data_IF_737570441078
#
_entry.id   IF_737570441078
#
_cell.length_a   1.000
_cell.length_b   1.000
_cell.length_c   1.000
_cell.angle_alpha   90.00
_cell.angle_beta   90.00
_cell.angle_gamma   90.00
#
_symmetry.space_group_name_H-M   'P 1'
#
loop_
_entity.id
_entity.type
_entity.pdbx_description
1 polymer ?
#
# COMPACT_ATOMS: atom_id res chain seq x y z
N UNK A 1 3.20 -8.67 0.29
CA UNK A 1 2.76 -7.57 -0.05
C UNK A 1 1.47 -6.83 0.82
N UNK A 2 1.40 -6.06 1.29
CA UNK A 2 0.68 -5.07 2.10
C UNK A 2 -0.16 -4.04 1.53
N UNK A 3 -1.01 -3.96 2.88
CA UNK A 3 -2.09 -2.36 2.55
C UNK A 3 -1.54 -2.15 4.08
N UNK A 4 -1.24 -1.39 3.92
CA UNK A 4 -0.87 -0.72 5.47
C UNK A 4 -1.83 0.93 5.34
N UNK A 5 -3.06 0.32 6.48
CA UNK A 5 -4.27 1.40 6.74
C UNK A 5 -3.92 2.36 8.05
N UNK A 6 -4.23 3.81 7.87
CA UNK A 6 -4.31 4.63 9.23
C UNK A 6 -5.40 5.29 8.55
N UNK A 7 -5.88 6.44 9.87
CA UNK A 7 -6.58 7.53 10.14
C UNK A 7 -6.37 8.62 10.79
N UNK A 8 -6.33 10.01 9.73
CA UNK A 8 -5.67 11.52 10.45
C UNK A 8 -6.96 12.13 11.67
N UNK A 9 -8.19 11.18 11.58
CA UNK A 9 -9.16 11.79 12.37
C UNK A 9 -9.99 12.23 11.59
N UNK A 10 -9.91 12.30 10.17
CA UNK A 10 -11.20 13.14 9.40
C UNK A 10 -11.22 11.71 8.24
N UNK A 11 -10.43 10.93 8.03
CA UNK A 11 -10.83 9.82 6.59
C UNK A 11 -9.89 8.70 7.15
N UNK A 12 -10.49 7.41 6.63
CA UNK A 12 -9.43 6.51 6.48
C UNK A 12 -8.29 6.72 5.16
N UNK A 13 -6.92 6.45 5.35
CA UNK A 13 -6.01 6.10 4.12
C UNK A 13 -5.42 4.85 4.24
N UNK A 14 -4.67 4.67 3.19
CA UNK A 14 -3.88 2.99 3.26
C UNK A 14 -2.45 3.81 2.23
N UNK A 15 -1.83 2.39 2.47
CA UNK A 15 -0.30 3.13 1.32
C UNK A 15 0.23 1.51 1.30
N UNK A 16 0.69 1.30 -0.13
CA UNK A 16 0.98 -0.19 -0.11
C UNK A 16 2.21 -0.40 0.24
N UNK A 17 2.94 -1.50 0.53
CA UNK A 17 4.42 -1.75 1.58
C UNK A 17 4.75 -3.16 0.91
N UNK A 18 5.84 -3.56 0.96
CA UNK A 18 6.80 -4.61 0.60
C UNK A 18 7.58 -4.61 1.91
N UNK A 19 8.09 -3.80 2.92
CA UNK A 19 8.75 -3.61 3.45
C UNK A 19 8.44 -4.07 4.99
N UNK A 20 7.84 -4.87 5.28
CA UNK A 20 7.27 -5.57 6.72
C UNK A 20 8.16 -6.92 7.08
N UNK A 21 8.76 -6.49 8.05
CA UNK A 21 9.22 -8.05 8.91
C UNK A 21 9.40 -8.27 9.77
N UNK A 22 9.29 -9.57 10.53
CA UNK A 22 9.23 -10.07 11.99
C UNK A 22 10.81 -9.68 12.33
N UNK A 23 10.85 -8.65 13.52
CA UNK A 23 12.21 -8.65 14.53
C UNK A 23 12.52 -9.19 15.79
N UNK A 24 11.48 -9.44 16.39
CA UNK A 24 11.50 -10.55 17.14
C UNK A 24 10.34 -11.64 17.83
N UNK A 25 10.44 -12.31 18.49
CA UNK A 25 9.32 -13.62 18.74
C UNK A 25 8.46 -13.86 20.27
N UNK A 26 9.66 -12.98 20.82
CA UNK A 26 8.68 -12.87 22.35
C UNK A 26 9.86 -11.54 23.15
N UNK A 27 9.10 -10.58 23.46
CA UNK A 27 7.82 -9.90 22.48
C UNK A 27 7.57 -10.46 20.89
N UNK A 28 6.63 -10.64 20.56
CA UNK A 28 6.52 -10.66 18.97
C UNK A 28 6.34 -9.02 18.71
N UNK A 29 6.76 -8.75 17.60
CA UNK A 29 7.31 -7.51 17.08
C UNK A 29 7.41 -7.73 15.65
N UNK A 30 7.09 -6.74 15.01
CA UNK A 30 7.03 -6.24 13.52
C UNK A 30 7.41 -4.98 13.17
N UNK A 31 8.84 -4.78 12.26
CA UNK A 31 9.02 -3.62 11.86
C UNK A 31 8.39 -3.12 10.27
N UNK A 32 8.09 -1.95 10.48
CA UNK A 32 7.35 -1.69 9.23
C UNK A 32 8.02 -0.41 8.88
N UNK A 33 8.66 -0.42 7.87
CA UNK A 33 8.98 0.93 6.86
C UNK A 33 8.47 1.64 5.87
N UNK A 34 8.44 2.83 6.26
CA UNK A 34 7.54 3.70 5.19
C UNK A 34 8.42 4.76 4.91
N UNK A 35 8.72 4.89 3.54
CA UNK A 35 9.03 6.51 2.90
C UNK A 35 8.62 7.59 3.44
N UNK A 36 8.95 8.72 3.84
CA UNK A 36 8.39 9.57 4.21
C UNK A 36 7.79 10.87 3.66
N UNK A 37 7.90 10.78 2.36
CA UNK A 37 7.28 11.07 1.47
C UNK A 37 5.54 11.24 1.31
N UNK A 38 5.73 9.89 1.66
CA UNK A 38 4.32 9.27 2.02
C UNK A 38 3.45 9.96 3.13
N UNK A 39 2.10 10.26 2.91
CA UNK A 39 1.11 11.14 3.55
C UNK A 39 1.31 9.84 4.94
N UNK A 40 1.15 8.72 4.65
CA UNK A 40 0.27 7.56 6.26
C UNK A 40 1.64 7.86 7.05
N UNK A 41 2.68 7.70 6.24
CA UNK A 41 4.13 8.28 7.22
C UNK A 41 3.93 9.27 8.13
N UNK A 42 3.21 10.26 7.91
CA UNK A 42 3.12 10.97 8.82
C UNK A 42 2.12 10.96 9.95
N UNK A 43 1.18 10.21 9.44
CA UNK A 43 0.33 10.12 10.12
C UNK A 43 0.02 8.94 11.26
N UNK A 44 0.49 8.00 10.93
CA UNK A 44 1.11 6.89 11.66
C UNK A 44 2.35 7.44 12.56
N UNK A 45 2.89 8.63 12.48
CA UNK A 45 4.11 8.85 13.34
C UNK A 45 3.28 9.64 14.31
N UNK A 46 1.94 10.08 14.18
CA UNK A 46 1.40 11.22 14.96
C UNK A 46 0.65 10.23 15.46
N UNK A 47 -0.01 9.16 15.15
CA UNK A 47 -0.93 8.78 15.81
C UNK A 47 -0.54 7.26 16.95
N UNK A 48 0.65 6.91 16.53
CA UNK A 48 1.31 5.38 16.83
C UNK A 48 0.38 3.81 16.66
N UNK A 49 -0.80 4.68 15.75
CA UNK A 49 -0.81 3.16 15.01
C UNK A 49 -1.78 2.54 13.68
N UNK A 50 -1.22 1.76 13.79
CA UNK A 50 -1.58 1.11 12.15
C UNK A 50 -2.61 -0.07 12.31
N UNK A 51 -2.86 -0.87 11.42
CA UNK A 51 -3.56 -1.53 10.62
C UNK A 51 -2.14 -2.61 9.28
N UNK A 52 -2.13 -3.61 9.24
CA UNK A 52 -1.35 -4.26 8.36
C UNK A 52 -2.11 -5.12 7.71
N UNK A 53 -2.82 -5.05 6.49
CA UNK A 53 -3.62 -6.07 5.72
C UNK A 53 -2.73 -6.34 4.77
N UNK A 54 -2.70 -7.85 4.92
CA UNK A 54 -1.52 -9.34 3.86
C UNK A 54 -2.89 -9.33 2.68
N UNK A 55 -1.71 -9.10 1.84
CA UNK A 55 -2.65 -8.77 0.35
C UNK A 55 -2.68 -10.41 -0.13
N UNK A 56 -4.15 -10.98 -0.63
CA UNK A 56 -3.96 -12.06 -0.84
C UNK A 56 -3.56 -12.08 -2.63
N UNK A 57 -3.46 -13.37 -3.26
CA UNK A 57 -3.50 -13.42 -4.92
C UNK A 57 -4.34 -13.02 -6.16
N UNK A 58 -5.73 -12.74 -5.38
CA UNK A 58 -6.93 -12.38 -5.61
C UNK A 58 -6.67 -10.78 -5.81
N UNK A 59 -5.82 -9.77 -4.96
CA UNK A 59 -6.04 -8.73 -5.55
C UNK A 59 -5.80 -8.71 -6.96
N UNK A 60 -6.65 -7.50 -7.40
CA UNK A 60 -6.41 -7.13 -8.41
C UNK A 60 -5.90 -5.95 -8.57
N UNK A 61 -5.24 -5.36 -9.70
CA UNK A 61 -4.18 -4.06 -9.82
C UNK A 61 -4.53 -2.90 -9.56
N UNK A 62 -6.05 -2.61 -9.51
CA UNK A 62 -6.82 -1.35 -8.56
C UNK A 62 -6.61 -1.59 -7.66
N UNK A 63 -6.11 -2.69 -6.48
CA UNK A 63 -5.29 -2.31 -5.40
C UNK A 63 -4.63 -1.37 -5.55
N UNK A 64 -3.44 -2.00 -6.39
CA UNK A 64 -2.42 -0.98 -6.32
C UNK A 64 -2.51 0.25 -6.97
N UNK A 65 -3.23 0.35 -7.68
CA UNK A 65 -3.28 1.73 -8.62
C UNK A 65 -4.07 2.87 -7.33
N UNK A 66 -4.59 2.53 -6.44
CA UNK A 66 -5.76 3.28 -5.62
C UNK A 66 -4.66 3.89 -4.50
N UNK A 67 -4.15 2.61 -3.41
CA UNK A 67 -3.35 2.39 -2.19
C UNK A 67 -1.72 2.68 -2.79
N UNK A 68 -0.90 1.95 -4.04
CA UNK A 68 0.13 2.32 -4.11
C UNK A 68 0.75 3.45 -4.97
N UNK A 69 -0.16 4.23 -5.81
CA UNK A 69 0.11 5.29 -7.03
C UNK A 69 -0.46 6.25 -6.87
N UNK A 70 -1.34 6.82 -5.66
CA UNK A 70 -2.41 8.00 -5.27
C UNK A 70 -1.66 8.38 -3.52
N UNK A 71 -2.26 9.59 -3.48
CA UNK A 71 -1.39 10.27 -2.83
C UNK A 71 -3.01 10.72 -1.50
N UNK A 72 -2.68 10.33 -0.37
CA UNK A 72 -4.09 10.28 0.67
C UNK A 72 -3.91 11.81 1.20
N UNK A 73 -3.42 12.12 0.86
CA UNK A 73 -3.83 14.06 0.95
C UNK A 73 -4.29 15.08 -0.21
N UNK A 74 -5.13 13.87 -1.28
CA UNK A 74 -5.82 14.49 -2.25
C UNK A 74 -6.85 13.83 -2.67
N UNK A 75 -7.03 12.50 -2.13
CA UNK A 75 -7.52 11.23 -2.56
C UNK A 75 -8.21 10.85 -1.85
N UNK A 76 -9.34 10.43 -1.66
CA UNK A 76 -10.37 9.69 -0.65
C UNK A 76 -10.36 7.90 -1.54
N UNK A 77 -8.91 7.36 -0.63
CA UNK A 77 -8.48 5.57 -1.11
C UNK A 77 -9.70 4.76 -1.00
N UNK A 78 -10.45 4.74 -0.01
CA UNK A 78 -11.28 3.88 0.08
C UNK A 78 -12.95 3.97 -1.12
N UNK A 79 -13.34 5.38 -1.27
CA UNK A 79 -14.28 5.89 -1.49
C UNK A 79 -14.09 5.77 -3.25
N UNK A 80 -12.56 5.64 -3.53
CA UNK A 80 -12.16 5.42 -4.90
C UNK A 80 -12.37 4.22 -5.19
N UNK A 81 -11.57 3.36 -4.29
CA UNK A 81 -12.10 2.17 -4.83
C UNK A 81 -12.77 1.59 -4.78
N UNK A 82 -14.04 1.89 -4.67
CA UNK A 82 -15.34 1.44 -3.94
C UNK A 82 -15.36 0.34 -2.59
N UNK A 83 -14.74 0.49 -1.75
CA UNK A 83 -14.12 -0.19 -0.82
C UNK A 83 -14.84 -0.10 0.27
N UNK A 84 -16.04 -0.60 0.82
CA UNK A 84 -16.22 -0.39 2.18
C UNK A 84 -15.78 -0.73 2.93
N UNK A 85 -14.58 -0.28 3.90
CA UNK A 85 -14.08 -0.86 5.02
C UNK A 85 -14.84 -0.92 6.13
N UNK A 86 -14.19 -2.65 6.79
CA UNK A 86 -14.18 -2.99 7.89
C UNK A 86 -13.41 -2.63 9.15
N UNK A 87 -13.83 -2.20 10.09
CA UNK A 87 -12.99 -1.55 11.68
C UNK A 87 -12.62 -3.04 12.41
N UNK A 88 -11.54 -2.54 12.85
CA UNK A 88 -10.64 -3.71 14.18
C UNK A 88 -10.80 -2.82 15.82
N UNK A 89 -10.40 -3.33 16.45
CA UNK A 89 -10.74 -3.07 17.40
C UNK A 89 -9.77 -1.45 18.24
N UNK A 90 -8.64 -1.14 17.02
CA UNK A 90 -8.10 -0.10 17.29
C UNK A 90 -8.62 0.90 16.43
N UNK A 91 -9.93 1.07 15.90
CA UNK A 91 -10.79 1.93 15.41
C UNK A 91 -10.10 2.36 13.84
N UNK A 92 -9.35 1.76 13.33
CA UNK A 92 -8.53 1.49 12.09
C UNK A 92 -9.30 0.64 10.91
N UNK A 93 -9.60 1.13 9.89
CA UNK A 93 -9.79 0.52 8.63
C UNK A 93 -9.04 -0.78 8.38
N UNK A 94 -9.75 -1.86 7.73
CA UNK A 94 -9.18 -2.94 7.11
C UNK A 94 -10.17 -3.10 6.14
N UNK A 95 -9.32 -3.91 5.08
CA UNK A 95 -10.16 -4.64 3.51
C UNK A 95 -10.74 -5.75 4.06
N UNK A 96 -12.15 -5.71 3.59
CA UNK A 96 -13.01 -6.47 3.72
C UNK A 96 -12.68 -7.82 2.87
N UNK A 97 -11.72 -8.08 1.56
CA UNK A 97 -12.00 -8.69 0.95
C UNK A 97 -10.49 -8.16 0.06
N UNK A 98 -9.71 -9.35 -0.40
CA UNK A 98 -8.36 -9.32 -1.52
C UNK A 98 -6.97 -9.17 -0.40
N UNK A 99 -7.33 -9.55 0.74
CA UNK A 99 -6.63 -9.84 2.03
C UNK A 99 -6.62 -11.65 2.60
N UNK A 100 -5.82 -12.06 2.78
CA UNK A 100 -6.00 -13.62 3.59
C UNK A 100 -5.78 -13.14 5.52
N UNK A 101 -5.13 -11.70 5.60
CA UNK A 101 -4.95 -11.70 7.26
C UNK A 101 -4.93 -10.10 7.23
N UNK A 102 -5.15 -9.69 8.22
CA UNK A 102 -4.81 -8.69 8.91
C UNK A 102 -4.27 -8.43 10.44
N UNK A 103 -3.61 -7.64 11.04
CA UNK A 103 -2.73 -7.29 11.87
C UNK A 103 -2.97 -6.08 12.32
N UNK A 104 -3.92 -5.62 13.76
CA UNK A 104 -3.68 -4.45 14.51
C UNK A 104 -2.28 -3.94 14.98
N UNK A 105 -1.23 -3.09 14.79
CA UNK A 105 0.30 -2.79 15.35
C UNK A 105 0.06 -1.36 15.85
N UNK A 106 0.85 -1.22 17.15
CA UNK A 106 0.84 -0.29 18.27
C UNK A 106 2.45 -0.21 17.91
N UNK A 107 2.52 1.27 17.33
CA UNK A 107 4.24 1.49 17.38
C UNK A 107 4.93 1.82 19.13
N UNK A 108 5.96 0.72 19.07
CA UNK A 108 6.74 1.27 20.14
C UNK A 108 8.02 1.71 20.39
N UNK A 109 8.16 2.09 18.59
CA UNK A 109 10.05 2.79 18.26
C UNK A 109 9.54 2.64 17.07
N UNK A 110 10.33 4.36 16.95
CA UNK A 110 10.45 4.90 15.46
C UNK A 110 11.62 5.40 14.95
N UNK A 111 12.31 4.57 14.38
CA UNK A 111 14.06 5.31 14.40
C UNK A 111 13.56 5.89 12.44
N UNK A 112 14.49 6.81 12.48
CA UNK A 112 14.56 7.77 11.49
C UNK A 112 15.76 7.01 10.32
N UNK A 113 15.61 7.09 9.13
CA UNK A 113 16.39 6.68 8.18
C UNK A 113 16.42 7.22 6.98
N UNK A 114 16.88 8.35 7.37
CA UNK A 114 17.10 9.41 6.34
C UNK A 114 16.11 9.52 5.53
N UNK A 115 15.66 8.77 4.22
CA UNK A 115 14.38 8.82 3.14
C UNK A 115 13.10 8.15 3.60
N UNK A 116 13.38 7.24 4.87
CA UNK A 116 12.46 6.51 5.36
C UNK A 116 12.22 6.38 7.23
N UNK A 117 10.92 6.28 7.44
CA UNK A 117 11.05 5.78 8.72
C UNK A 117 11.03 4.29 9.20
N UNK A 118 11.27 3.21 10.12
CA UNK A 118 11.04 2.20 10.58
C UNK A 118 10.35 2.51 11.53
N UNK A 119 9.18 1.79 11.97
CA UNK A 119 8.49 1.56 13.01
C UNK A 119 8.25 0.57 13.35
N UNK A 120 8.71 -0.06 14.74
CA UNK A 120 8.60 -1.23 15.49
C UNK A 120 7.78 -0.95 16.62
N UNK A 121 7.00 -1.79 16.12
CA UNK A 121 5.36 -2.25 16.79
C UNK A 121 5.06 -3.55 16.98
N UNK A 122 4.45 -3.37 18.71
CA UNK A 122 3.94 -4.74 18.94
C UNK A 122 2.20 -4.96 18.50
N UNK A 123 2.07 -6.39 18.25
CA UNK A 123 0.85 -6.43 17.79
C UNK A 123 -0.58 -6.49 18.63
N UNK A 124 -1.67 -6.02 18.39
CA UNK A 124 -2.95 -5.86 19.42
C UNK A 124 -3.68 -6.39 19.12
N UNK A 125 -3.88 -7.31 18.03
CA UNK A 125 -4.89 -8.05 17.38
C UNK A 125 -4.28 -8.66 16.36
N UNK A 126 -4.86 -9.70 15.98
CA UNK A 126 -4.59 -10.20 14.64
C UNK A 126 -6.13 -11.29 13.99
N UNK A 127 -6.19 -11.71 12.50
CA UNK A 127 -6.82 -12.41 12.58
C UNK A 127 -6.82 -13.05 11.03
N UNK A 128 -6.95 -14.12 10.58
CA UNK A 128 -7.03 -14.98 9.52
C UNK A 128 -8.54 -14.72 8.69
N UNK A 129 -8.18 -13.78 7.84
CA UNK A 129 -9.78 -14.02 7.31
C UNK A 129 -9.82 -14.85 5.88
N UNK A 130 -9.00 -15.51 5.14
CA UNK A 130 -8.92 -16.57 3.97
C UNK A 130 -8.13 -17.60 4.17
N UNK A 131 -8.01 -18.53 3.37
CA UNK A 131 -6.64 -19.33 3.58
C UNK A 131 -6.35 -19.03 1.93
N UNK A 132 -6.55 -17.89 1.12
CA UNK A 132 -5.95 -17.63 0.09
C UNK A 132 -4.27 -17.18 -0.11
N UNK A 133 -3.74 -17.49 -0.77
CA UNK A 133 -2.28 -17.42 -0.88
C UNK A 133 -2.04 -16.04 -0.35
N UNK A 134 -0.88 -15.53 0.35
CA UNK A 134 -0.12 -14.07 0.38
C UNK A 134 0.21 -14.04 -0.97
N UNK A 135 0.18 -12.37 -1.35
CA UNK A 135 0.80 -12.17 -2.79
C UNK A 135 2.20 -11.74 -2.25
N UNK A 136 3.17 -12.42 -2.73
CA UNK A 136 4.63 -11.59 -3.32
C UNK A 136 5.25 -11.06 -3.98
N UNK A 137 5.55 -10.26 -3.50
CA UNK A 137 6.32 -9.01 -4.64
C UNK A 137 6.76 -9.79 -5.78
N UNK A 138 7.07 -11.12 -6.14
CA UNK A 138 7.53 -11.50 -6.97
C UNK A 138 5.90 -11.92 -7.62
N UNK A 139 5.53 -12.55 -7.28
CA UNK A 139 3.56 -12.92 -7.77
C UNK A 139 3.07 -11.49 -8.48
N UNK A 140 3.14 -10.00 -7.77
CA UNK A 140 2.77 -8.93 -8.36
C UNK A 140 3.09 -8.47 -9.53
N UNK A 141 4.60 -8.93 -9.50
CA UNK A 141 5.71 -8.35 -10.84
C UNK A 141 5.31 -9.35 -11.76
N UNK A 142 4.91 -10.53 -11.94
CA UNK A 142 4.37 -11.41 -12.99
C UNK A 142 3.07 -11.89 -13.30
N UNK A 143 2.38 -11.66 -12.21
CA UNK A 143 0.98 -11.61 -12.61
C UNK A 143 0.01 -11.12 -12.58
N UNK A 144 -0.23 -9.62 -12.01
CA UNK A 144 -1.15 -8.26 -11.51
C UNK A 144 -0.36 -7.26 -12.21
N UNK A 145 0.42 -6.39 -12.28
CA UNK A 145 1.45 -5.93 -12.44
C UNK A 145 1.28 -5.75 -13.95
N UNK A 146 0.78 -4.53 -15.08
CA UNK A 146 0.44 -4.57 -16.31
C UNK A 146 2.08 -4.93 -16.83
N UNK A 147 1.84 -5.67 -17.34
CA UNK A 147 3.13 -5.77 -18.59
C UNK A 147 2.91 -4.79 -19.76
N UNK A 148 4.06 -3.82 -20.07
CA UNK A 148 4.10 -3.49 -21.58
C UNK A 148 3.92 -3.92 -22.91
N UNK A 149 3.10 -3.25 -23.39
CA UNK A 149 2.59 -4.25 -24.71
C UNK A 149 3.54 -3.52 -25.52
N UNK A 150 5.03 -3.95 -25.70
CA UNK A 150 5.95 -3.40 -26.40
C UNK A 150 5.88 -4.31 -27.82
N UNK A 151 5.40 -5.04 -28.33
CA UNK A 151 5.26 -5.22 -29.80
C UNK A 151 4.65 -4.28 -30.49
N UNK A 152 5.49 -3.75 -31.27
CA UNK A 152 5.18 -2.38 -32.69
C UNK A 152 4.51 -1.00 -32.06
N UNK A 153 4.74 -0.77 -30.72
CA UNK A 153 4.39 0.14 -30.56
C UNK A 153 5.68 1.18 -30.08
N UNK A 154 5.59 2.18 -30.72
CA UNK A 154 6.78 3.38 -30.50
C UNK A 154 5.84 4.36 -29.54
N UNK A 155 6.69 4.52 -28.25
CA UNK A 155 6.17 5.48 -27.59
C UNK A 155 6.88 5.88 -26.35
N UNK A 156 6.29 6.39 -25.57
CA UNK A 156 6.86 6.72 -24.06
C UNK A 156 6.55 6.11 -23.13
N UNK A 157 7.67 4.91 -22.55
CA UNK A 157 6.98 3.83 -21.33
C UNK A 157 6.76 4.77 -19.92
N UNK A 158 5.51 4.31 -19.44
CA UNK A 158 5.78 4.94 -17.54
C UNK A 158 6.32 3.75 -17.04
N UNK A 159 7.89 4.69 -16.23
CA UNK A 159 8.57 3.69 -15.70
C UNK A 159 7.92 3.25 -14.11
N UNK A 160 6.74 3.45 -13.79
CA UNK A 160 6.18 3.22 -12.65
C UNK A 160 4.97 2.02 -12.60
N UNK A 161 4.26 2.09 -14.00
CA UNK A 161 3.29 0.76 -14.40
C UNK A 161 3.43 0.28 -15.48
N UNK A 162 4.64 0.76 -16.61
CA UNK A 162 4.66 0.18 -18.02
C UNK A 162 3.66 0.64 -18.86
N UNK A 163 2.44 1.46 -18.64
CA UNK A 163 1.91 1.98 -19.28
C UNK A 163 2.98 2.83 -20.56
N UNK A 164 2.14 3.04 -21.89
CA UNK A 164 2.78 3.06 -22.91
C UNK A 164 2.09 4.24 -23.86
N UNK A 165 2.67 5.40 -23.52
CA UNK A 165 2.02 6.92 -23.90
C UNK A 165 2.71 6.58 -25.80
N UNK A 166 1.59 6.53 -26.46
CA UNK A 166 1.78 6.69 -28.04
C UNK A 166 1.64 7.90 -28.89
N UNK A 167 2.71 8.57 -28.64
CA UNK A 167 3.16 10.24 -29.01
C UNK A 167 4.36 10.10 -29.27
N UNK A 168 4.66 11.06 -30.33
CA UNK A 168 6.17 11.55 -30.90
C UNK A 168 6.70 12.48 -29.61
N UNK A 169 6.15 13.07 -29.27
CA UNK A 169 6.44 14.20 -28.13
C UNK A 169 5.85 13.91 -26.42
N UNK A 170 6.00 13.48 -25.37
CA UNK A 170 5.79 13.45 -24.14
C UNK A 170 5.47 14.80 -23.62
N UNK A 171 3.88 15.29 -23.50
CA UNK A 171 3.98 16.58 -22.62
C UNK A 171 4.12 16.62 -21.60
N UNK A 172 5.06 18.24 -21.38
CA UNK A 172 6.10 18.62 -19.92
C UNK A 172 4.71 18.18 -18.84
N UNK A 173 3.49 18.28 -18.94
CA UNK A 173 2.13 18.21 -17.85
C UNK A 173 1.72 16.79 -17.65
N UNK A 174 2.39 15.90 -18.73
CA UNK A 174 2.03 14.51 -18.52
C UNK A 174 1.67 13.84 -17.82
N UNK A 175 0.72 13.54 -17.17
CA UNK A 175 0.10 12.39 -16.38
C UNK A 175 -0.23 10.89 -16.75
N UNK A 176 0.24 9.91 -16.42
CA UNK A 176 0.18 8.52 -16.92
C UNK A 176 -1.19 8.27 -16.42
N UNK A 177 -2.32 7.64 -17.66
CA UNK A 177 -3.32 7.48 -17.39
C UNK A 177 -3.97 6.35 -16.20
N UNK A 178 -3.12 5.65 -16.52
CA UNK A 178 -3.14 4.43 -15.23
C UNK A 178 -2.86 4.11 -14.38
N UNK A 179 -1.87 5.02 -13.91
CA UNK A 179 -1.25 5.17 -12.66
C UNK A 179 -1.33 6.53 -12.06
N UNK A 180 -1.84 7.20 -12.83
CA UNK A 180 -1.27 8.76 -12.15
C UNK A 180 -0.47 9.34 -11.53
N UNK A 181 0.58 9.01 -12.34
CA UNK A 181 2.05 9.09 -11.73
C UNK A 181 2.36 10.52 -12.79
N UNK A 182 3.08 11.55 -12.48
CA UNK A 182 4.03 12.54 -13.47
C UNK A 182 4.93 12.45 -13.61
#
# INVERSE_FOLDING_TARGET
>A
LYVVTSNDGRRDNGLIVNTVSQVTNTPNRIAVTINKANYSHHVIKQTGIMNLNCLSTEAPFDIFQTFGFQSGRTVDKFAGAGIQPLYSDNGLAFLPKYINSFMSLKVEQYIDMDTHGMFICSITESRVISKVETMTYNYYQNNVKPKPQTEGKKGFVCKVCGYIYEGDELPEDYICPLCKHG
#
